data_IF_588043477835
#
_entry.id   IF_588043477835
#
_cell.length_a   1.000
_cell.length_b   1.000
_cell.length_c   1.000
_cell.angle_alpha   90.00
_cell.angle_beta   90.00
_cell.angle_gamma   90.00
#
_symmetry.space_group_name_H-M   'P 1'
#
loop_
_entity.id
_entity.type
_entity.pdbx_description
1 polymer ?
#
# COMPACT_ATOMS: atom_id res chain seq x y z
N UNK A 1 -10.19 30.15 13.12
CA UNK A 1 -9.36 29.54 13.90
C UNK A 1 -8.35 28.32 12.87
N UNK A 2 -7.70 28.83 11.91
CA UNK A 2 -6.76 28.07 10.81
C UNK A 2 -6.34 26.95 11.60
N UNK A 3 -6.99 25.14 11.78
CA UNK A 3 -6.23 24.46 11.94
C UNK A 3 -5.20 24.03 11.30
N UNK A 4 -4.22 24.65 10.91
CA UNK A 4 -3.35 24.08 9.67
C UNK A 4 -1.92 23.13 9.72
N UNK A 5 -1.50 23.23 11.19
CA UNK A 5 -0.20 23.14 11.50
C UNK A 5 -0.12 21.95 12.67
N UNK A 6 -0.98 21.13 12.47
CA UNK A 6 -0.93 19.90 13.37
C UNK A 6 -0.08 18.98 12.17
N UNK A 7 1.06 18.07 12.84
CA UNK A 7 2.07 17.21 12.03
C UNK A 7 0.57 15.60 12.00
N UNK A 8 0.18 14.92 10.32
CA UNK A 8 -0.63 14.64 10.70
C UNK A 8 0.03 12.91 10.42
N UNK A 9 -0.94 12.10 10.85
CA UNK A 9 -0.36 10.47 10.83
C UNK A 9 0.09 10.12 9.46
N UNK A 10 -1.23 10.36 8.77
CA UNK A 10 -1.76 10.06 6.63
C UNK A 10 -2.57 11.42 6.47
N UNK A 11 -2.27 10.79 4.62
CA UNK A 11 -2.80 12.26 3.69
C UNK A 11 -3.94 11.93 4.00
N UNK A 12 -5.24 11.19 4.40
CA UNK A 12 -6.79 11.21 5.08
C UNK A 12 -6.88 9.55 5.26
N UNK A 13 -7.79 9.52 6.22
CA UNK A 13 -8.02 8.40 6.92
C UNK A 13 -8.49 7.55 6.55
N UNK A 14 -8.87 6.12 6.50
CA UNK A 14 -9.23 5.18 5.99
C UNK A 14 -10.63 5.40 6.28
N UNK A 15 -11.37 4.40 4.81
CA UNK A 15 -12.71 4.15 4.67
C UNK A 15 -13.01 3.24 6.10
N UNK A 16 -14.11 2.85 6.35
CA UNK A 16 -14.61 1.65 6.84
C UNK A 16 -14.64 0.30 5.64
N UNK A 17 -14.55 0.50 4.68
CA UNK A 17 -15.29 -0.26 3.54
C UNK A 17 -13.70 -0.57 2.83
N UNK A 18 -12.62 -0.10 3.60
CA UNK A 18 -11.32 -0.88 3.06
C UNK A 18 -10.98 -1.89 3.53
N UNK A 19 -11.44 -2.07 4.95
CA UNK A 19 -11.78 -2.71 6.34
C UNK A 19 -12.06 -3.99 5.41
N UNK A 20 -13.47 -3.68 5.44
CA UNK A 20 -14.47 -4.48 4.62
C UNK A 20 -14.21 -5.64 3.62
N UNK A 21 -13.23 -4.84 2.74
CA UNK A 21 -12.50 -5.31 1.52
C UNK A 21 -11.97 -6.33 1.95
N UNK A 22 -10.80 -5.96 2.93
CA UNK A 22 -9.52 -6.79 3.64
C UNK A 22 -10.24 -8.44 4.13
N UNK A 23 -12.02 -8.14 4.68
CA UNK A 23 -12.03 -9.30 5.04
C UNK A 23 -12.93 -9.85 4.19
N UNK A 24 -13.40 -9.64 3.20
CA UNK A 24 -13.63 -10.10 1.79
C UNK A 24 -12.56 -11.02 1.11
N UNK A 25 -11.65 -10.70 1.17
CA UNK A 25 -10.07 -10.72 0.30
C UNK A 25 -9.88 -12.03 1.34
N UNK A 26 -9.75 -11.70 2.34
CA UNK A 26 -9.11 -13.08 3.33
C UNK A 26 -9.82 -14.22 3.23
N UNK A 27 -11.45 -14.09 3.49
CA UNK A 27 -12.78 -14.90 3.09
C UNK A 27 -12.70 -15.67 1.85
N UNK A 28 -12.27 -14.96 0.77
CA UNK A 28 -12.41 -15.16 -0.81
C UNK A 28 -11.15 -15.89 -0.54
N UNK A 29 -9.82 -16.19 -0.08
CA UNK A 29 -8.69 -16.84 -0.46
C UNK A 29 -8.49 -18.00 0.57
N UNK A 30 -9.44 -17.90 1.74
CA UNK A 30 -10.03 -18.59 2.24
C UNK A 30 -11.00 -20.03 1.82
N UNK A 31 -11.91 -19.35 1.01
CA UNK A 31 -12.32 -20.20 -0.33
C UNK A 31 -12.11 -20.53 -1.24
N UNK A 32 -10.98 -20.13 -1.77
CA UNK A 32 -10.03 -20.74 -3.23
C UNK A 32 -9.68 -21.86 -2.35
N UNK A 33 -8.52 -21.82 -1.25
CA UNK A 33 -8.13 -22.56 -0.47
C UNK A 33 -8.77 -24.22 -0.40
N UNK A 34 -9.93 -24.08 0.39
CA UNK A 34 -11.16 -25.03 0.66
C UNK A 34 -11.36 -25.58 -0.65
N UNK A 35 -11.02 -24.71 -1.95
CA UNK A 35 -12.29 -25.58 -3.43
C UNK A 35 -13.44 -25.25 -3.62
N UNK A 36 -13.84 -24.22 -2.79
CA UNK A 36 -15.33 -23.35 -2.89
C UNK A 36 -15.15 -21.97 -4.13
N UNK A 37 -14.70 -22.20 -5.02
CA UNK A 37 -14.31 -21.08 -6.25
C UNK A 37 -15.56 -20.28 -6.83
N UNK A 38 -16.67 -21.26 -6.67
CA UNK A 38 -17.76 -20.16 -6.52
C UNK A 38 -18.03 -18.76 -5.51
N UNK A 39 -17.49 -19.31 -4.57
CA UNK A 39 -17.80 -18.40 -3.79
C UNK A 39 -16.40 -17.54 -3.66
N UNK A 40 -15.58 -18.03 -3.72
CA UNK A 40 -14.23 -16.88 -3.83
C UNK A 40 -14.42 -16.01 -5.03
N UNK A 41 -14.79 -16.77 -5.95
CA UNK A 41 -15.45 -15.29 -6.73
C UNK A 41 -16.32 -14.39 -6.78
N UNK A 42 -17.73 -14.55 -5.81
CA UNK A 42 -18.58 -13.82 -5.12
C UNK A 42 -17.70 -12.74 -4.20
N UNK A 43 -17.00 -13.16 -3.24
CA UNK A 43 -16.33 -12.69 -2.24
C UNK A 43 -15.02 -11.36 -2.97
N UNK A 44 -14.37 -12.18 -3.92
CA UNK A 44 -13.18 -10.68 -4.57
C UNK A 44 -14.29 -10.40 -5.15
N UNK A 45 -15.42 -10.37 -5.97
CA UNK A 45 -16.39 -9.42 -6.28
C UNK A 45 -16.92 -8.49 -5.54
N UNK A 46 -17.31 -8.70 -4.55
CA UNK A 46 -17.51 -7.91 -3.29
C UNK A 46 -16.61 -7.47 -2.30
N UNK A 47 -15.23 -7.29 -2.79
CA UNK A 47 -14.19 -6.28 -2.65
C UNK A 47 -14.05 -5.51 -3.71
N UNK A 48 -14.38 -5.35 -4.75
CA UNK A 48 -14.26 -4.17 -5.78
C UNK A 48 -14.75 -3.01 -5.66
N UNK A 49 -15.05 -2.50 -4.38
CA UNK A 49 -15.85 -0.65 -4.24
C UNK A 49 -15.23 0.37 -4.98
N UNK A 50 -16.35 0.95 -5.93
CA UNK A 50 -15.94 2.15 -6.24
C UNK A 50 -15.81 3.30 -4.95
N UNK A 51 -16.25 3.36 -3.68
CA UNK A 51 -16.12 3.75 -2.73
C UNK A 51 -14.86 3.43 -2.44
N UNK A 52 -13.59 2.49 -2.33
CA UNK A 52 -12.08 2.11 -2.25
C UNK A 52 -11.14 2.64 -3.25
N UNK A 53 -11.50 2.70 -4.66
CA UNK A 53 -10.98 3.16 -5.36
C UNK A 53 -11.05 5.06 -5.03
N UNK A 54 -12.69 5.73 -5.16
CA UNK A 54 -12.08 7.13 -4.97
C UNK A 54 -11.33 7.73 -3.54
N UNK A 55 -11.38 6.72 -2.83
CA UNK A 55 -10.59 6.80 -1.80
C UNK A 55 -8.70 6.79 -2.10
N UNK A 56 -8.71 5.58 -3.14
CA UNK A 56 -7.45 5.67 -3.62
C UNK A 56 -6.82 6.82 -4.45
N UNK A 57 -7.96 7.55 -5.20
CA UNK A 57 -7.84 8.28 -6.40
C UNK A 57 -7.94 9.67 -5.67
N UNK A 58 -8.73 9.75 -4.76
CA UNK A 58 -8.29 11.32 -3.58
C UNK A 58 -6.83 11.32 -3.38
N UNK A 59 -6.05 10.77 -3.20
CA UNK A 59 -4.64 10.55 -2.57
C UNK A 59 -3.41 10.62 -3.43
N UNK A 60 -3.58 9.79 -4.18
CA UNK A 60 -2.56 9.89 -5.78
C UNK A 60 -2.91 10.64 -6.39
N UNK A 61 -1.76 10.97 -7.25
CA UNK A 61 -1.84 12.24 -8.51
C UNK A 61 -2.13 13.46 -8.34
N UNK A 62 -2.05 14.30 -9.55
CA UNK A 62 -1.37 15.69 -9.43
C UNK A 62 -2.48 16.50 -8.86
N UNK A 63 -3.83 16.33 -8.91
CA UNK A 63 -4.47 17.18 -8.13
C UNK A 63 -5.22 17.11 -6.66
N UNK A 64 -4.27 16.05 -6.21
CA UNK A 64 -5.44 15.66 -4.37
C UNK A 64 -5.46 16.76 -3.72
N UNK A 65 -6.51 16.73 -3.11
CA UNK A 65 -6.93 17.87 -2.08
C UNK A 65 -6.66 17.37 -0.87
N UNK A 66 -5.65 16.06 -0.67
CA UNK A 66 -5.37 15.49 0.65
C UNK A 66 -3.84 15.58 0.78
N UNK A 67 -2.87 16.18 -0.51
CA UNK A 67 -1.30 16.37 -0.52
C UNK A 67 -1.23 17.73 -0.91
N UNK A 68 -0.67 18.57 0.40
CA UNK A 68 -0.41 19.78 0.24
C UNK A 68 1.25 19.82 0.33
N UNK A 69 2.07 20.48 -0.19
CA UNK A 69 3.77 20.30 -0.10
C UNK A 69 3.70 21.90 0.22
N UNK A 70 4.06 21.41 1.44
CA UNK A 70 4.97 23.15 1.77
C UNK A 70 6.47 23.12 1.49
N UNK A 71 6.63 24.22 0.87
CA UNK A 71 8.21 24.26 -0.32
C UNK A 71 8.75 24.63 0.85
N UNK A 72 10.26 23.77 1.10
CA UNK A 72 11.25 24.21 1.93
C UNK A 72 12.24 24.86 0.92
N UNK A 73 13.30 25.58 1.33
CA UNK A 73 14.01 26.60 0.57
C UNK A 73 14.92 25.37 0.11
N UNK A 74 15.72 26.01 -1.07
CA UNK A 74 16.56 24.74 -2.10
C UNK A 74 17.67 24.14 -1.57
N UNK A 75 18.04 23.39 -1.98
CA UNK A 75 18.78 21.89 -0.70
C UNK A 75 20.18 22.10 -1.25
N UNK A 76 21.38 21.41 -0.69
CA UNK A 76 22.14 21.00 -0.71
C UNK A 76 22.20 19.94 -1.12
N UNK A 77 23.10 19.61 -2.29
CA UNK A 77 23.08 18.09 -3.26
C UNK A 77 23.75 17.01 -2.40
N UNK A 78 23.67 15.87 -1.80
CA UNK A 78 24.08 14.87 -1.15
C UNK A 78 24.39 13.91 -2.18
N UNK A 79 25.74 13.03 -2.02
CA UNK A 79 25.90 11.92 -3.34
C UNK A 79 24.56 11.27 -3.22
N UNK A 80 23.95 10.71 -4.44
CA UNK A 80 23.03 9.88 -4.23
C UNK A 80 23.56 8.18 -4.57
N UNK A 81 23.01 7.44 -3.62
CA UNK A 81 23.45 6.15 -3.36
C UNK A 81 22.42 5.73 -5.13
N UNK A 82 23.29 4.49 -5.67
CA UNK A 82 22.71 3.91 -7.02
C UNK A 82 21.89 3.04 -7.09
N UNK A 83 21.37 2.32 -5.61
CA UNK A 83 20.33 1.40 -5.78
C UNK A 83 19.67 1.69 -5.36
N UNK A 84 18.35 1.53 -5.83
CA UNK A 84 16.47 2.53 -5.21
C UNK A 84 15.30 1.66 -5.01
N UNK A 85 15.68 0.67 -4.93
CA UNK A 85 14.76 -0.83 -5.17
C UNK A 85 15.31 -1.65 -3.49
N UNK A 86 14.19 -1.99 -2.97
CA UNK A 86 14.36 -3.07 -2.31
C UNK A 86 15.05 -4.55 -3.16
N UNK A 87 15.72 -5.24 -2.20
CA UNK A 87 15.92 -6.79 -2.30
C UNK A 87 14.66 -7.67 -2.03
N UNK A 88 14.22 -8.72 -2.29
CA UNK A 88 13.11 -9.87 -2.15
C UNK A 88 13.86 -10.20 -0.63
N UNK A 89 14.34 -10.09 0.24
CA UNK A 89 15.30 -10.33 1.60
C UNK A 89 14.64 -9.29 2.28
N UNK A 90 15.19 -8.01 2.11
CA UNK A 90 14.77 -6.60 2.64
C UNK A 90 13.11 -6.30 2.38
N UNK A 91 12.15 -6.91 1.15
CA UNK A 91 11.27 -6.89 1.42
C UNK A 91 10.08 -7.91 2.04
N UNK A 92 10.67 -9.55 2.58
CA UNK A 92 10.27 -10.10 3.34
C UNK A 92 10.65 -9.76 4.65
N UNK A 93 11.72 -9.14 5.05
CA UNK A 93 12.25 -8.28 6.37
C UNK A 93 11.34 -7.20 6.40
N UNK A 94 10.64 -6.12 5.89
CA UNK A 94 10.20 -5.09 5.94
C UNK A 94 8.52 -5.38 6.06
N UNK A 95 8.42 -6.49 5.75
CA UNK A 95 6.63 -7.09 5.87
C UNK A 95 6.62 -7.37 7.17
N UNK A 96 7.15 -8.42 7.26
CA UNK A 96 7.92 -9.06 9.00
C UNK A 96 7.77 -8.04 9.81
N UNK A 97 8.60 -7.07 10.04
CA UNK A 97 8.61 -5.78 10.67
C UNK A 97 7.62 -4.97 10.60
N UNK A 98 6.72 -4.64 9.77
CA UNK A 98 5.49 -3.91 9.62
C UNK A 98 4.34 -4.50 9.72
N UNK A 99 4.35 -5.82 9.71
CA UNK A 99 2.91 -6.41 9.91
C UNK A 99 1.91 -6.58 8.85
N UNK A 100 2.43 -6.57 7.19
CA UNK A 100 1.60 -6.30 6.09
C UNK A 100 0.49 -5.19 6.29
N UNK A 101 0.89 -4.07 7.02
CA UNK A 101 0.16 -2.72 6.83
C UNK A 101 1.00 -1.19 6.37
N UNK A 102 -0.03 -0.52 5.58
CA UNK A 102 0.61 0.54 5.53
C UNK A 102 1.31 1.60 6.81
N UNK A 103 2.26 1.85 6.91
CA UNK A 103 2.73 2.43 8.49
C UNK A 103 2.74 3.98 8.20
N UNK A 104 2.04 4.71 7.30
CA UNK A 104 1.33 5.54 7.17
C UNK A 104 -0.42 5.67 8.05
N UNK A 105 -1.16 5.09 6.63
CA UNK A 105 -2.73 4.80 7.39
C UNK A 105 -2.82 3.95 8.09
N UNK A 106 -2.09 2.82 7.77
CA UNK A 106 -2.64 1.42 9.02
C UNK A 106 -3.35 0.44 8.13
N UNK A 107 -4.12 0.92 6.74
CA UNK A 107 -4.86 -0.19 6.17
C UNK A 107 -3.76 -1.68 5.76
N UNK A 108 -3.98 -2.46 5.52
CA UNK A 108 -3.81 -4.17 4.72
C UNK A 108 -3.22 -3.68 3.96
N UNK A 109 -1.88 -4.05 3.66
CA UNK A 109 -1.20 -4.27 2.15
C UNK A 109 -1.34 -5.90 1.29
N UNK A 110 -0.56 -5.86 0.09
CA UNK A 110 -0.70 -6.86 -0.45
C UNK A 110 -0.13 -6.98 -2.00
N UNK A 111 1.30 -7.58 -1.52
CA UNK A 111 2.38 -7.51 -2.59
C UNK A 111 1.36 -7.80 -3.86
N UNK A 112 2.35 -7.41 -5.13
CA UNK A 112 1.95 -7.79 -6.59
C UNK A 112 2.00 -9.06 -6.87
N UNK A 113 2.69 -9.60 -6.40
CA UNK A 113 3.09 -10.96 -6.86
C UNK A 113 1.68 -11.90 -6.49
N UNK A 114 0.93 -11.28 -5.35
CA UNK A 114 -0.17 -12.06 -4.71
C UNK A 114 -1.02 -11.83 -4.79
N UNK A 115 -1.38 -10.84 -5.77
CA UNK A 115 -2.72 -10.11 -6.69
C UNK A 115 -2.42 -10.71 -8.25
N UNK A 116 -0.61 -11.41 -8.43
CA UNK A 116 -0.88 -11.58 -9.92
C UNK A 116 -1.35 -13.14 -9.80
N UNK A 117 -0.97 -13.60 -8.63
CA UNK A 117 -1.38 -14.90 -8.72
C UNK A 117 -2.49 -15.58 -8.52
N UNK A 118 -3.31 -14.54 -8.13
CA UNK A 118 -4.88 -14.32 -7.54
C UNK A 118 -5.57 -13.88 -9.12
N UNK A 119 -5.16 -12.79 -9.49
CA UNK A 119 -5.54 -12.31 -11.14
C UNK A 119 -5.72 -13.57 -11.79
N UNK A 120 -4.60 -14.41 -12.14
CA UNK A 120 -4.56 -16.11 -13.03
C UNK A 120 -5.58 -16.71 -12.49
N UNK A 121 -5.90 -16.94 -11.35
CA UNK A 121 -6.92 -17.96 -11.11
C UNK A 121 -8.56 -17.62 -11.26
N UNK A 122 -8.39 -15.70 -10.71
CA UNK A 122 -9.50 -15.11 -11.12
C UNK A 122 -9.78 -14.01 -12.16
N UNK A 123 -10.01 -13.63 -13.40
CA UNK A 123 -9.05 -12.93 -14.14
C UNK A 123 -10.55 -12.33 -14.02
N UNK A 124 -11.81 -12.71 -14.30
CA UNK A 124 -12.91 -12.22 -14.48
C UNK A 124 -13.47 -11.21 -13.09
N UNK A 125 -12.98 -11.97 -12.01
CA UNK A 125 -13.35 -11.59 -10.60
C UNK A 125 -12.55 -9.88 -10.06
N UNK A 126 -11.38 -10.41 -10.47
CA UNK A 126 -10.14 -9.77 -9.99
C UNK A 126 -9.32 -9.21 -11.37
N UNK A 127 -10.21 -7.75 -11.29
CA UNK A 127 -9.63 -7.13 -13.29
C UNK A 127 -8.38 -6.61 -12.82
N UNK A 128 -7.34 -6.67 -14.21
CA UNK A 128 -6.38 -5.84 -13.92
C UNK A 128 -6.05 -4.89 -14.96
N UNK A 129 -6.58 -4.37 -15.92
CA UNK A 129 -6.49 -3.41 -17.03
C UNK A 129 -5.17 -2.45 -17.09
N UNK A 130 -5.15 -2.03 -17.99
CA UNK A 130 -4.05 -0.98 -18.42
C UNK A 130 -4.34 0.41 -17.63
N UNK A 131 -5.44 0.83 -17.25
CA UNK A 131 -6.06 2.11 -16.88
C UNK A 131 -6.69 1.61 -15.53
N UNK A 132 -6.08 2.91 -14.27
CA UNK A 132 -6.30 2.61 -13.10
C UNK A 132 -8.08 2.49 -13.02
N UNK A 133 -9.04 2.51 -13.59
CA UNK A 133 -10.45 2.02 -13.55
C UNK A 133 -10.59 0.86 -14.29
N UNK A 134 -9.85 -0.18 -14.89
CA UNK A 134 -9.80 -1.27 -15.24
C UNK A 134 -9.52 -1.93 -14.26
N UNK A 135 -8.38 -1.60 -13.40
CA UNK A 135 -8.24 -2.77 -12.39
C UNK A 135 -8.72 -2.40 -10.65
N UNK A 136 -8.88 -3.85 -10.13
CA UNK A 136 -9.61 -3.43 -9.11
C UNK A 136 -9.25 -2.98 -7.78
N UNK A 137 -10.12 -2.36 -7.49
CA UNK A 137 -10.22 -1.32 -6.35
C UNK A 137 -9.78 -1.75 -5.06
N UNK A 138 -9.79 -3.29 -4.32
CA UNK A 138 -9.39 -3.38 -2.86
C UNK A 138 -7.68 -3.98 -3.30
N UNK A 139 -7.87 -4.36 -4.76
CA UNK A 139 -6.19 -4.99 -4.68
C UNK A 139 -5.25 -3.53 -4.98
N UNK A 140 -6.23 -2.68 -5.87
CA UNK A 140 -5.11 -1.26 -6.25
C UNK A 140 -5.06 -0.09 -5.07
N UNK A 141 -5.94 -0.19 -3.84
CA UNK A 141 -5.97 0.63 -2.75
C UNK A 141 -5.23 -0.14 -1.84
N UNK A 142 -4.68 -1.34 -1.23
CA UNK A 142 -3.92 -1.94 -0.89
C UNK A 142 -2.64 -2.44 -1.47
N UNK A 143 -2.39 -2.43 -2.39
CA UNK A 143 -0.71 -2.50 -3.31
C UNK A 143 -0.10 -2.06 -2.54
N UNK A 144 0.63 -3.25 -2.25
CA UNK A 144 2.39 -2.88 -1.34
C UNK A 144 3.17 -2.22 -2.31
N UNK A 145 3.59 -1.10 -1.45
CA UNK A 145 4.79 -0.22 -1.78
C UNK A 145 5.86 -0.26 -1.46
N UNK A 146 7.00 -0.06 -1.33
CA UNK A 146 8.16 0.35 -0.13
C UNK A 146 9.03 1.82 -0.52
N UNK A 147 8.79 2.37 0.42
CA UNK A 147 8.95 4.04 0.27
C UNK A 147 9.98 4.23 1.37
N UNK A 148 10.84 5.17 0.87
CA UNK A 148 12.12 5.78 1.71
C UNK A 148 11.47 7.15 2.59
N UNK A 149 11.44 6.89 3.90
CA UNK A 149 11.01 7.46 4.78
C UNK A 149 11.95 9.08 4.55
N UNK A 150 13.13 9.02 4.51
CA UNK A 150 13.72 10.28 3.77
C UNK A 150 14.29 9.94 2.67
N UNK A 151 13.35 10.60 1.60
CA UNK A 151 13.86 10.84 0.11
C UNK A 151 15.20 10.66 -0.59
N UNK A 152 15.44 9.40 -1.15
CA UNK A 152 16.32 9.21 -2.17
C UNK A 152 17.31 11.26 -3.12
N UNK A 153 16.28 11.77 -3.17
CA UNK A 153 16.26 13.34 -2.80
C UNK A 153 17.33 13.80 -2.24
N UNK A 154 16.90 13.64 -0.97
CA UNK A 154 17.51 14.00 -0.24
C UNK A 154 18.43 13.26 0.52
N UNK A 155 18.82 12.60 -0.02
CA UNK A 155 20.23 11.15 0.77
C UNK A 155 19.71 9.95 1.46
N UNK A 156 18.57 9.90 1.12
CA UNK A 156 18.07 9.29 1.74
C UNK A 156 18.32 7.29 1.17
N UNK A 157 18.91 6.43 2.01
CA UNK A 157 19.44 5.46 1.59
C UNK A 157 18.72 4.34 1.02
N UNK A 158 18.92 3.41 0.84
CA UNK A 158 18.14 1.60 0.82
C UNK A 158 18.51 0.58 2.06
N UNK A 159 18.70 1.71 2.88
CA UNK A 159 19.54 0.66 4.19
C UNK A 159 17.54 0.48 4.92
N UNK A 160 17.66 -0.88 5.73
CA UNK A 160 16.43 -1.37 6.03
C UNK A 160 15.46 -0.90 6.81
N UNK A 161 15.83 0.61 7.64
CA UNK A 161 15.33 1.63 8.64
C UNK A 161 15.04 2.94 8.31
N UNK A 162 15.77 3.02 6.82
CA UNK A 162 15.09 4.36 5.87
C UNK A 162 14.07 3.57 5.20
N UNK A 163 13.94 2.21 5.08
CA UNK A 163 12.04 2.08 4.17
C UNK A 163 10.90 1.75 5.30
N UNK A 164 9.97 1.64 4.67
CA UNK A 164 8.83 1.22 5.16
C UNK A 164 7.96 0.88 4.56
N UNK A 165 6.78 -0.43 4.64
CA UNK A 165 5.94 -0.99 3.68
C UNK A 165 4.87 0.56 3.37
N UNK A 166 4.29 0.97 2.55
CA UNK A 166 3.18 1.44 2.23
C UNK A 166 2.04 1.29 1.53
N UNK A 167 1.30 1.74 1.48
CA UNK A 167 -0.15 1.70 0.75
C UNK A 167 0.04 2.22 -0.92
N UNK A 168 -0.25 1.57 -1.81
CA UNK A 168 -0.60 2.87 -3.13
C UNK A 168 -0.26 4.10 -3.17
N UNK A 169 -1.68 4.76 -2.45
CA UNK A 169 -1.72 5.77 -2.01
C UNK A 169 -1.05 6.66 -1.60
N UNK A 170 -0.71 6.50 -0.55
CA UNK A 170 0.68 6.75 0.45
C UNK A 170 1.73 7.18 -0.15
N UNK A 171 2.39 6.23 -1.01
CA UNK A 171 3.55 5.87 -1.60
C UNK A 171 3.56 7.27 -2.57
N UNK A 172 2.51 6.97 -3.65
CA UNK A 172 2.32 8.29 -4.59
C UNK A 172 1.77 9.67 -4.35
N UNK A 173 1.08 9.64 -3.13
CA UNK A 173 0.88 10.68 -2.31
C UNK A 173 2.43 11.09 -1.97
N UNK A 174 3.19 10.55 -1.28
CA UNK A 174 5.00 11.08 -0.56
C UNK A 174 5.47 11.65 -1.65
N UNK A 175 5.89 10.85 -2.58
CA UNK A 175 6.61 10.95 -3.81
C UNK A 175 7.97 11.10 -3.57
N UNK A 176 8.56 12.50 -3.84
CA UNK A 176 9.71 12.81 -3.34
C UNK A 176 9.65 13.83 -2.74
N UNK A 177 9.08 14.25 -1.62
CA UNK A 177 8.81 14.73 -0.98
C UNK A 177 9.06 14.64 0.79
N UNK A 178 9.75 14.97 1.48
CA UNK A 178 9.85 15.05 2.90
C UNK A 178 8.61 15.05 3.98
N UNK A 179 9.21 14.23 4.91
CA UNK A 179 7.90 14.47 5.68
C UNK A 179 7.64 15.52 5.90
N UNK A 180 8.42 16.97 6.30
CA UNK A 180 8.36 17.86 6.77
C UNK A 180 6.96 18.43 5.47
N UNK A 181 7.64 18.33 4.25
CA UNK A 181 7.13 19.38 3.28
C UNK A 181 5.57 18.84 3.15
N UNK A 182 5.12 18.02 3.80
CA UNK A 182 3.99 17.30 4.12
C UNK A 182 3.12 17.06 5.11
N UNK A 183 4.24 17.32 5.88
CA UNK A 183 3.61 17.73 7.42
C UNK A 183 3.45 16.36 7.75
N UNK A 184 3.56 15.66 7.72
CA UNK A 184 3.58 14.15 8.13
C UNK A 184 4.26 13.54 9.54
N UNK A 185 3.82 13.11 10.80
CA UNK A 185 4.84 12.43 11.71
C UNK A 185 5.39 11.51 10.44
N UNK A 186 6.80 11.27 11.60
CA UNK A 186 7.86 9.82 11.43
C UNK A 186 6.94 8.29 11.26
N UNK A 187 7.02 7.84 10.46
CA UNK A 187 6.06 6.35 10.52
C UNK A 187 6.46 5.65 11.41
N UNK A 188 7.76 5.36 11.52
CA UNK A 188 8.70 4.61 12.33
C UNK A 188 8.72 5.13 13.49
N UNK A 189 8.07 6.42 14.38
CA UNK A 189 8.12 6.42 15.94
C UNK A 189 6.44 5.89 16.23
N UNK A 190 5.95 5.25 15.53
CA UNK A 190 4.63 4.65 15.85
C UNK A 190 5.02 2.88 15.30
N UNK A 191 4.20 2.33 16.70
CA UNK A 191 4.66 0.50 16.83
C UNK A 191 4.02 0.25 15.22
N UNK A 192 4.25 -0.55 14.78
CA UNK A 192 4.05 -1.04 13.70
C UNK A 192 2.60 -2.15 13.72
N UNK A 193 1.42 -2.35 12.81
CA UNK A 193 0.39 -2.63 13.65
C UNK A 193 0.67 -4.60 13.82
N UNK A 194 0.66 -5.22 14.44
CA UNK A 194 0.45 -6.63 14.88
C UNK A 194 -1.14 -7.37 14.66
N UNK A 195 -1.53 -7.82 13.66
CA UNK A 195 -2.92 -8.63 13.27
C UNK A 195 -2.45 -10.22 12.60
N UNK A 196 -3.45 -10.51 12.47
CA UNK A 196 -3.75 -11.86 12.08
C UNK A 196 -3.89 -11.29 10.53
N UNK A 197 -3.87 -10.53 10.16
CA UNK A 197 -3.02 -10.07 8.36
C UNK A 197 -2.09 -10.73 8.04
N UNK A 198 -1.89 -11.67 6.94
CA UNK A 198 -0.98 -12.30 6.57
C UNK A 198 -0.22 -11.66 5.05
N UNK A 199 -0.74 -10.67 4.40
CA UNK A 199 -1.10 -10.19 3.08
C UNK A 199 -1.59 -11.19 1.87
N UNK A 200 -2.19 -11.96 2.37
CA UNK A 200 -3.08 -13.30 2.00
C UNK A 200 -1.46 -14.54 0.96
N UNK A 201 -0.91 -14.43 1.85
CA UNK A 201 0.35 -14.80 1.60
C UNK A 201 0.34 -16.44 1.38
N UNK A 202 -0.67 -16.94 1.93
CA UNK A 202 -0.83 -18.13 1.80
C UNK A 202 -1.22 -18.96 0.73
N UNK A 203 -1.63 -18.25 -0.42
CA UNK A 203 -1.76 -18.66 -1.45
C UNK A 203 -1.04 -18.83 -2.74
N UNK A 204 0.56 -18.33 -2.23
CA UNK A 204 1.91 -18.20 -2.64
C UNK A 204 2.12 -19.55 -2.91
N UNK A 205 2.00 -20.73 -1.61
CA UNK A 205 1.93 -22.17 -1.96
C UNK A 205 1.51 -22.62 -3.48
N UNK A 206 0.59 -22.45 -3.76
CA UNK A 206 -0.04 -23.08 -4.83
C UNK A 206 -0.09 -22.31 -6.21
N UNK A 207 1.47 -22.08 -6.42
CA UNK A 207 2.43 -21.73 -7.22
C UNK A 207 3.11 -22.56 -7.86
N UNK A 208 2.10 -24.20 -8.91
CA UNK A 208 2.46 -25.17 -9.17
C UNK A 208 2.26 -26.40 -8.98
N UNK A 209 1.03 -26.44 -8.38
CA UNK A 209 -0.22 -27.93 -8.24
C UNK A 209 -0.47 -28.17 -9.51
N UNK A 210 0.22 -28.92 -10.45
CA UNK A 210 -0.72 -29.11 -11.51
C UNK A 210 -2.74 -29.94 -11.31
#
# INVERSE_FOLDING_TARGET
>A
MNNCDHPKRCFREPIPEIFDAARYLDAAVSAHLNGHSSLAIELFTLANDPKIRAWTDSIWGKKSPFVRIKKQPDKAHSEKVTARMPTAIQKAELHSRDGFHCRFCGIPVIRAEIRKVLHIAYPTAITWGRSNASQHAAFQCMWAQYDHVVPHSHGGTNDLDNLVVTCAACNFGKMEYTLEELSLIDPRTIPPIQSNWDGLERVAGFIGKP
#
